data_IF_311069942621
#
_entry.id   IF_311069942621
#
_cell.length_a   1.000
_cell.length_b   1.000
_cell.length_c   1.000
_cell.angle_alpha   90.00
_cell.angle_beta   90.00
_cell.angle_gamma   90.00
#
_symmetry.space_group_name_H-M   'P 1'
#
loop_
_entity.id
_entity.type
_entity.pdbx_description
1 polymer ?
#
# COMPACT_ATOMS: atom_id res chain seq x y z
N UNK A 1 -40.94 -0.93 8.68
CA UNK A 1 -39.77 -1.69 8.35
C UNK A 1 -38.39 -1.16 8.51
N UNK A 2 -37.75 0.07 7.71
CA UNK A 2 -37.36 0.87 7.97
C UNK A 2 -36.20 1.45 9.39
N UNK A 3 -37.11 1.65 10.54
CA UNK A 3 -36.55 1.92 11.67
C UNK A 3 -36.42 0.55 12.15
N UNK A 4 -36.55 -0.30 12.15
CA UNK A 4 -36.42 -1.52 12.91
C UNK A 4 -35.03 -2.08 12.50
N UNK A 5 -35.03 -1.70 10.93
CA UNK A 5 -33.64 -2.53 10.14
C UNK A 5 -32.38 -1.30 10.70
N UNK A 6 -32.73 -0.32 10.88
CA UNK A 6 -31.25 0.97 10.98
C UNK A 6 -30.97 0.69 12.59
N UNK A 7 -32.00 0.46 13.72
CA UNK A 7 -31.87 0.26 14.75
C UNK A 7 -30.66 -1.20 14.89
N UNK A 8 -31.07 -2.31 14.33
CA UNK A 8 -30.03 -3.42 14.20
C UNK A 8 -29.13 -3.39 13.94
N UNK A 9 -28.55 -2.03 12.45
CA UNK A 9 -27.73 -2.07 12.16
C UNK A 9 -26.82 -0.86 13.14
N UNK A 10 -27.09 0.03 14.06
CA UNK A 10 -26.73 0.96 15.28
C UNK A 10 -26.22 -0.53 15.87
N UNK A 11 -27.12 -1.43 16.65
CA UNK A 11 -26.60 -2.36 17.47
C UNK A 11 -25.41 -3.10 17.11
N UNK A 12 -24.97 -3.79 15.98
CA UNK A 12 -23.99 -4.06 15.32
C UNK A 12 -22.55 -3.23 15.32
N UNK A 13 -23.11 -1.75 15.20
CA UNK A 13 -21.82 -1.15 14.73
C UNK A 13 -21.58 -1.29 16.64
N UNK A 14 -22.22 -1.05 17.65
CA UNK A 14 -21.70 -0.48 19.17
C UNK A 14 -21.28 -2.25 19.42
N UNK A 15 -21.90 -3.06 19.15
CA UNK A 15 -21.26 -3.86 19.58
C UNK A 15 -19.74 -4.33 19.25
N UNK A 16 -19.89 -3.73 17.89
CA UNK A 16 -18.44 -3.95 17.39
C UNK A 16 -17.44 -2.74 17.76
N UNK A 17 -17.65 -1.78 18.15
CA UNK A 17 -16.69 -0.51 18.31
C UNK A 17 -16.69 -0.77 19.88
N UNK A 18 -17.46 -1.73 20.89
CA UNK A 18 -17.16 -1.64 22.37
C UNK A 18 -16.51 -2.71 22.72
N UNK A 19 -16.41 -3.64 21.11
CA UNK A 19 -15.57 -5.08 21.35
C UNK A 19 -14.27 -4.72 20.83
N UNK A 20 -14.18 -3.55 19.91
CA UNK A 20 -12.52 -3.03 19.94
C UNK A 20 -11.85 -2.36 21.10
N UNK A 21 -12.59 -1.69 21.64
CA UNK A 21 -12.59 -0.63 22.66
C UNK A 21 -12.41 -1.78 24.34
N UNK A 22 -12.89 -2.25 24.11
CA UNK A 22 -12.70 -3.92 25.56
C UNK A 22 -11.04 -4.23 25.05
N UNK A 23 -10.97 -4.60 23.40
CA UNK A 23 -9.39 -5.89 23.13
C UNK A 23 -8.17 -4.18 23.40
N UNK A 24 -8.67 -3.12 22.91
CA UNK A 24 -7.51 -2.28 23.47
C UNK A 24 -6.93 -1.66 24.76
N UNK A 25 -8.23 -2.54 25.57
CA UNK A 25 -8.38 -1.85 27.37
C UNK A 25 -7.32 -3.27 27.71
N UNK A 26 -7.84 -4.38 27.37
CA UNK A 26 -7.32 -6.09 27.50
C UNK A 26 -5.87 -5.49 27.46
N UNK A 27 -5.17 -4.87 25.99
CA UNK A 27 -3.84 -5.10 25.78
C UNK A 27 -4.16 -6.70 24.59
N UNK A 28 -5.44 -6.66 24.39
CA UNK A 28 -4.92 -8.17 23.27
C UNK A 28 -4.93 -7.06 21.69
N UNK A 29 -4.12 -7.70 21.10
CA UNK A 29 -4.09 -7.29 19.39
C UNK A 29 -5.34 -6.75 18.57
N UNK A 30 -6.19 -5.85 18.48
CA UNK A 30 -6.78 -6.00 17.59
C UNK A 30 -6.72 -6.42 16.70
N UNK A 31 -7.15 -7.09 15.80
CA UNK A 31 -7.11 -7.65 14.33
C UNK A 31 -8.95 -8.15 13.94
N UNK A 32 -9.22 -7.65 12.70
CA UNK A 32 -10.64 -8.13 12.03
C UNK A 32 -10.54 -9.82 12.40
N UNK A 33 -9.70 -10.46 11.76
CA UNK A 33 -10.25 -12.30 12.77
C UNK A 33 -10.09 -12.50 14.11
N UNK A 34 -9.96 -11.67 14.90
CA UNK A 34 -10.13 -11.90 16.55
C UNK A 34 -11.41 -11.15 16.63
N UNK A 35 -11.59 -9.86 15.94
CA UNK A 35 -13.09 -9.20 16.28
C UNK A 35 -14.55 -10.30 15.65
N UNK A 36 -14.45 -10.77 14.18
CA UNK A 36 -14.92 -11.82 13.87
C UNK A 36 -14.93 -13.15 15.28
N UNK A 37 -14.12 -13.09 15.65
CA UNK A 37 -14.42 -14.69 16.78
C UNK A 37 -15.19 -14.21 17.82
N UNK A 38 -15.00 -12.54 18.32
CA UNK A 38 -15.46 -12.13 19.59
C UNK A 38 -17.38 -11.77 19.13
N UNK A 39 -17.22 -11.03 18.04
CA UNK A 39 -18.39 -9.95 17.66
C UNK A 39 -19.58 -11.22 16.70
N UNK A 40 -19.25 -12.42 16.20
CA UNK A 40 -19.95 -12.92 15.03
C UNK A 40 -20.55 -12.21 14.32
N UNK A 41 -19.82 -11.39 13.85
CA UNK A 41 -19.80 -10.39 12.61
C UNK A 41 -18.62 -10.67 11.47
N UNK A 42 -19.22 -10.66 10.45
CA UNK A 42 -18.88 -10.69 9.21
C UNK A 42 -17.72 -9.96 8.48
N UNK A 43 -16.59 -10.30 8.09
CA UNK A 43 -15.61 -9.55 7.51
C UNK A 43 -16.06 -8.55 6.43
N UNK A 44 -16.82 -8.39 5.94
CA UNK A 44 -17.48 -7.71 5.03
C UNK A 44 -18.11 -6.21 6.15
N UNK A 45 -18.76 -6.40 7.05
CA UNK A 45 -19.15 -5.43 8.09
C UNK A 45 -18.03 -4.95 8.55
N UNK A 46 -17.00 -4.83 9.22
CA UNK A 46 -15.92 -4.37 9.46
C UNK A 46 -14.94 -3.44 8.48
N UNK A 47 -15.07 -3.81 7.12
CA UNK A 47 -14.52 -2.72 5.86
C UNK A 47 -15.70 -2.06 5.21
N UNK A 48 -16.61 -2.90 5.22
CA UNK A 48 -17.81 -1.53 5.20
C UNK A 48 -18.50 -0.63 5.84
N UNK A 49 -18.48 -0.62 6.88
CA UNK A 49 -18.73 0.40 8.19
C UNK A 49 -17.71 1.26 8.25
N UNK A 50 -17.97 2.51 8.09
CA UNK A 50 -16.62 3.92 8.05
C UNK A 50 -16.21 3.65 9.30
N UNK A 51 -17.57 3.73 10.11
CA UNK A 51 -17.16 3.71 12.07
C UNK A 51 -16.38 3.08 12.58
N UNK A 52 -16.80 1.48 12.16
CA UNK A 52 -16.06 1.09 12.68
C UNK A 52 -14.68 0.56 12.43
N UNK A 53 -14.65 0.98 11.09
CA UNK A 53 -13.55 1.14 10.06
C UNK A 53 -12.50 2.17 10.60
N UNK A 54 -12.74 2.95 10.76
CA UNK A 54 -12.44 4.06 11.90
C UNK A 54 -11.68 3.83 13.35
N UNK A 55 -12.96 2.96 13.79
CA UNK A 55 -12.24 2.66 15.60
C UNK A 55 -11.16 1.56 15.60
N UNK A 56 -11.04 0.61 14.63
CA UNK A 56 -10.28 -0.38 13.99
C UNK A 56 -8.49 0.37 13.75
N UNK A 57 -9.05 1.51 12.96
CA UNK A 57 -7.36 1.92 12.32
C UNK A 57 -7.11 2.67 13.76
N UNK A 58 -7.94 3.78 14.42
CA UNK A 58 -7.55 4.10 15.66
C UNK A 58 -6.77 3.10 16.74
N UNK A 59 -7.54 2.17 17.14
CA UNK A 59 -6.76 1.06 18.09
C UNK A 59 -5.51 0.25 17.32
N UNK A 60 -5.19 0.46 16.34
CA UNK A 60 -4.13 -0.27 15.33
C UNK A 60 -2.82 0.98 15.79
N UNK A 61 -3.48 2.14 15.51
CA UNK A 61 -2.46 2.82 15.58
C UNK A 61 -2.16 3.07 17.27
N UNK A 62 -2.77 3.02 18.06
CA UNK A 62 -2.87 3.34 19.55
C UNK A 62 -2.22 2.10 20.23
N UNK A 63 -2.19 1.15 19.26
CA UNK A 63 -1.31 -0.30 19.87
C UNK A 63 -0.15 -0.37 18.99
N UNK A 64 -0.01 0.29 17.87
CA UNK A 64 1.33 0.61 17.33
C UNK A 64 2.38 0.35 17.86
N UNK A 65 2.27 0.97 19.12
CA UNK A 65 3.77 1.43 20.10
C UNK A 65 4.10 -0.04 20.74
N UNK A 66 3.15 -1.31 20.86
CA UNK A 66 3.31 -2.34 20.83
C UNK A 66 4.09 -2.89 19.81
N UNK A 67 5.55 -3.28 19.00
CA UNK A 67 5.80 -3.47 18.00
C UNK A 67 6.42 -4.85 17.89
N UNK A 68 5.67 -5.76 17.14
CA UNK A 68 5.16 -7.03 16.75
C UNK A 68 6.69 -7.50 15.90
N UNK A 69 7.74 -8.31 16.78
CA UNK A 69 9.32 -8.08 16.47
C UNK A 69 9.34 -8.85 14.72
N UNK A 70 8.53 -8.86 14.76
CA UNK A 70 7.92 -9.83 12.56
C UNK A 70 7.93 -8.59 12.34
N UNK A 71 7.59 -7.73 12.70
CA UNK A 71 7.25 -6.52 11.50
C UNK A 71 8.26 -5.83 11.37
N UNK A 72 9.47 -6.02 12.23
CA UNK A 72 10.99 -5.24 12.24
C UNK A 72 11.96 -6.30 11.27
N UNK A 73 11.47 -7.68 10.93
CA UNK A 73 12.42 -8.31 9.53
C UNK A 73 11.29 -7.94 8.42
N UNK A 74 10.44 -8.09 8.55
CA UNK A 74 9.21 -7.52 7.18
C UNK A 74 9.83 -5.79 6.58
N UNK A 75 10.01 -5.44 7.59
CA UNK A 75 10.16 -3.98 7.17
C UNK A 75 11.86 -3.68 6.88
N UNK A 76 12.60 -4.51 7.41
CA UNK A 76 13.63 -4.16 6.78
C UNK A 76 14.15 -5.26 5.50
N UNK A 77 13.37 -6.30 5.26
CA UNK A 77 13.27 -7.17 3.99
C UNK A 77 12.65 -6.49 3.15
N UNK A 78 11.40 -5.43 3.37
CA UNK A 78 10.87 -4.73 2.39
C UNK A 78 11.48 -3.16 1.49
N UNK A 79 12.47 -2.92 2.96
CA UNK A 79 13.66 -1.99 2.81
C UNK A 79 14.45 -1.91 2.03
N UNK A 80 15.06 -3.44 2.34
CA UNK A 80 16.22 -3.75 1.25
C UNK A 80 16.01 -4.01 -0.22
N UNK A 81 14.65 -4.59 -0.41
CA UNK A 81 13.85 -4.41 -2.18
C UNK A 81 14.06 -3.40 -2.20
N UNK A 82 12.67 -2.47 -1.56
CA UNK A 82 13.03 -0.94 -1.97
C UNK A 82 14.54 -0.13 -2.87
N UNK A 83 15.27 -0.38 -1.68
CA UNK A 83 16.73 -0.08 -2.06
C UNK A 83 17.39 -0.55 -3.40
N UNK A 84 16.50 -1.96 -3.74
CA UNK A 84 17.50 -2.25 -5.03
C UNK A 84 16.62 -2.13 -6.16
N UNK A 85 14.79 -1.96 -5.88
CA UNK A 85 14.43 -0.97 -6.74
C UNK A 85 14.43 -0.02 -7.32
N UNK A 86 15.23 1.01 -6.28
CA UNK A 86 15.59 2.11 -6.37
C UNK A 86 17.17 2.45 -7.30
N UNK A 87 18.19 1.34 -6.71
CA UNK A 87 19.49 1.10 -7.95
C UNK A 87 18.97 0.92 -9.24
N UNK A 88 18.35 -0.21 -9.47
CA UNK A 88 18.02 -0.67 -10.53
C UNK A 88 16.98 0.73 -11.73
N UNK A 89 16.41 0.98 -11.07
CA UNK A 89 15.78 2.39 -11.54
C UNK A 89 16.65 3.33 -11.70
N UNK A 90 17.46 3.54 -11.19
CA UNK A 90 18.93 4.59 -11.50
C UNK A 90 19.56 4.29 -12.49
N UNK A 91 19.90 2.87 -12.64
CA UNK A 91 20.93 2.31 -13.25
C UNK A 91 19.95 2.36 -15.05
N UNK A 92 18.60 1.74 -15.30
CA UNK A 92 17.69 2.05 -16.31
C UNK A 92 17.88 3.38 -17.01
N UNK A 93 17.76 4.35 -16.11
CA UNK A 93 17.72 6.39 -16.41
C UNK A 93 18.82 6.15 -16.96
N UNK A 94 19.91 6.15 -16.60
CA UNK A 94 21.20 6.46 -16.85
C UNK A 94 21.65 5.73 -18.22
N UNK A 95 21.07 4.43 -18.13
CA UNK A 95 21.58 3.57 -19.76
C UNK A 95 20.61 4.23 -20.48
N UNK A 96 19.30 4.47 -20.39
CA UNK A 96 18.67 4.73 -21.54
C UNK A 96 19.03 6.18 -21.73
N UNK A 97 19.62 7.34 -21.02
CA UNK A 97 20.26 8.45 -21.62
C UNK A 97 20.89 8.31 -22.19
N UNK A 98 22.23 7.59 -21.87
CA UNK A 98 23.25 7.31 -22.93
C UNK A 98 22.84 6.93 -24.34
N UNK A 99 21.79 6.05 -24.15
CA UNK A 99 20.99 5.52 -25.41
C UNK A 99 20.31 6.28 -26.32
N UNK A 100 20.20 7.33 -25.80
CA UNK A 100 19.06 8.07 -26.32
C UNK A 100 20.39 9.54 -27.02
N UNK A 101 21.79 9.86 -26.72
CA UNK A 101 22.50 10.16 -26.98
C UNK A 101 23.28 9.68 -28.28
N UNK A 102 23.55 8.14 -27.80
CA UNK A 102 24.32 7.53 -28.83
C UNK A 102 23.03 7.39 -29.87
N UNK A 103 21.81 7.50 -30.16
CA UNK A 103 21.23 7.34 -30.95
C UNK A 103 21.17 8.39 -31.85
N UNK A 104 21.13 9.35 -30.95
CA UNK A 104 21.23 10.52 -32.02
C UNK A 104 22.35 11.21 -32.36
N UNK A 105 23.66 10.94 -32.07
CA UNK A 105 24.78 10.69 -32.58
C UNK A 105 24.97 9.84 -33.83
N UNK A 106 24.43 8.72 -34.21
CA UNK A 106 24.48 7.79 -34.89
C UNK A 106 23.11 8.32 -36.38
N UNK A 107 22.28 9.02 -35.72
CA UNK A 107 20.78 9.72 -36.91
C UNK A 107 21.79 10.61 -37.31
N UNK A 108 22.82 11.76 -36.81
CA UNK A 108 22.85 12.87 -36.91
C UNK A 108 24.27 12.17 -38.24
N UNK A 109 25.03 11.41 -37.72
CA UNK A 109 26.08 11.03 -38.81
C UNK A 109 25.64 10.29 -39.99
N UNK A 110 24.09 9.39 -39.77
CA UNK A 110 23.69 8.86 -41.05
C UNK A 110 22.96 10.10 -42.08
N UNK A 111 22.36 11.08 -41.28
CA UNK A 111 22.01 12.07 -41.97
C UNK A 111 23.04 13.00 -42.97
N UNK A 112 24.42 12.51 -42.43
CA UNK A 112 25.55 13.41 -42.72
C UNK A 112 25.82 12.95 -44.51
N UNK A 113 25.74 11.72 -44.10
CA UNK A 113 26.56 10.56 -45.28
C UNK A 113 25.21 10.89 -46.17
N UNK A 114 24.44 10.73 -45.78
CA UNK A 114 22.73 10.57 -47.40
C UNK A 114 23.40 12.20 -48.16
N UNK A 115 22.95 13.01 -47.23
CA UNK A 115 23.28 14.61 -47.85
C UNK A 115 24.99 14.30 -48.77
N UNK A 116 25.41 13.80 -47.68
CA UNK A 116 27.08 13.67 -49.12
C UNK A 116 26.99 12.64 -50.17
N UNK A 117 26.08 11.60 -50.16
CA UNK A 117 25.87 10.78 -51.11
C UNK A 117 24.92 12.15 -52.37
N UNK A 118 23.74 12.53 -52.05
CA UNK A 118 23.12 13.51 -52.74
C UNK A 118 24.08 14.33 -53.84
N UNK A 119 24.94 14.69 -53.22
CA UNK A 119 26.00 15.90 -53.53
C UNK A 119 27.00 14.86 -54.85
N UNK A 120 26.92 14.23 -54.32
CA UNK A 120 28.04 13.13 -55.42
C UNK A 120 27.34 12.89 -56.88
N UNK A 121 26.16 13.29 -57.12
CA UNK A 121 25.35 13.16 -57.90
C UNK A 121 24.63 14.04 -59.14
#
# INVERSE_FOLDING_TARGET
MLELNKRKSEEKVERAVLTIRTMVLEREKVSVPALMQKTGLSRGFFYKNPIVRGEIDAAMEQQAGMVDPRRNIISQAMEAEMNLLRQQLQKLKSENENLIKENQKLKKALSKKELNLIKQI
#
